data_IF_039993691797
#
_entry.id   IF_039993691797
#
_cell.length_a   1.000
_cell.length_b   1.000
_cell.length_c   1.000
_cell.angle_alpha   90.00
_cell.angle_beta   90.00
_cell.angle_gamma   90.00
#
_symmetry.space_group_name_H-M   'P 1'
#
loop_
_entity.id
_entity.type
_entity.pdbx_description
1 polymer ?
#
# COMPACT_ATOMS: atom_id res chain seq x y z
N UNK A 1 19.50 1.81 -5.48
CA UNK A 1 18.17 1.09 -4.81
C UNK A 1 17.70 2.19 -3.50
N UNK A 2 18.60 2.16 -2.69
CA UNK A 2 17.90 3.10 -1.56
C UNK A 2 17.52 4.87 -1.95
N UNK A 3 18.51 5.37 -2.60
CA UNK A 3 18.58 6.94 -2.99
C UNK A 3 17.48 6.60 -4.35
N UNK A 4 16.82 5.94 -5.02
CA UNK A 4 15.71 5.72 -6.03
C UNK A 4 14.56 5.53 -5.40
N UNK A 5 14.57 4.59 -4.29
CA UNK A 5 13.47 3.95 -3.87
C UNK A 5 13.13 5.90 -2.76
N UNK A 6 13.66 6.32 -2.31
CA UNK A 6 13.67 7.89 -1.77
C UNK A 6 12.84 8.64 -2.63
N UNK A 7 13.77 8.77 -3.41
CA UNK A 7 13.02 9.56 -4.72
C UNK A 7 11.54 9.68 -5.14
N UNK A 8 11.45 8.23 -5.57
CA UNK A 8 10.09 7.75 -6.41
C UNK A 8 9.25 7.77 -5.41
N UNK A 9 9.10 7.51 -3.91
CA UNK A 9 8.46 7.50 -3.12
C UNK A 9 8.01 8.57 -2.94
N UNK A 10 9.03 9.71 -2.48
CA UNK A 10 8.87 11.39 -1.98
C UNK A 10 7.56 11.58 -3.12
N UNK A 11 8.15 11.63 -4.33
CA UNK A 11 7.33 12.12 -5.85
C UNK A 11 5.75 11.02 -5.79
N UNK A 12 5.61 10.02 -5.78
CA UNK A 12 4.80 9.34 -6.22
C UNK A 12 4.15 8.81 -5.33
N UNK A 13 4.08 8.82 -4.19
CA UNK A 13 3.29 8.34 -2.97
C UNK A 13 2.15 9.05 -2.83
N UNK A 14 1.40 9.22 -2.32
CA UNK A 14 -0.09 9.54 -2.02
C UNK A 14 -0.85 9.13 -1.03
N UNK A 15 -1.29 10.09 -0.04
CA UNK A 15 -2.53 9.99 1.07
C UNK A 15 -3.46 8.76 0.63
N UNK A 16 -4.27 7.68 1.22
CA UNK A 16 -5.43 6.92 0.34
C UNK A 16 -6.11 6.21 2.03
N UNK A 17 -7.54 5.90 1.68
CA UNK A 17 -7.94 5.29 2.98
C UNK A 17 -8.33 3.69 2.04
N UNK A 18 -7.95 2.63 2.83
CA UNK A 18 -8.54 1.44 2.60
C UNK A 18 -9.57 0.57 3.79
N UNK A 19 -10.44 -0.03 3.44
CA UNK A 19 -11.65 -0.37 5.00
C UNK A 19 -11.17 0.66 5.97
N UNK A 20 -11.02 1.39 5.87
CA UNK A 20 -10.87 2.70 6.86
C UNK A 20 -9.74 2.62 8.05
N UNK A 21 -8.71 2.30 6.92
CA UNK A 21 -7.39 2.26 7.81
C UNK A 21 -6.55 3.50 6.86
N UNK A 22 -5.73 4.50 7.27
CA UNK A 22 -5.13 5.27 5.97
C UNK A 22 -3.96 5.11 5.70
N UNK A 23 -3.79 4.79 4.53
CA UNK A 23 -2.58 4.43 3.89
C UNK A 23 -1.73 5.41 3.09
N UNK A 24 -0.37 4.79 3.18
CA UNK A 24 0.54 5.71 2.33
C UNK A 24 0.47 4.84 0.78
N UNK A 25 0.25 4.96 -0.48
CA UNK A 25 0.12 4.05 -1.53
C UNK A 25 0.98 4.75 -2.54
N UNK A 26 1.62 4.17 -3.04
CA UNK A 26 2.55 4.02 -4.26
C UNK A 26 2.40 2.76 -5.04
N UNK A 27 2.44 3.82 -6.63
CA UNK A 27 2.53 2.31 -7.87
C UNK A 27 3.70 2.15 -8.36
N UNK A 28 3.78 0.95 -7.08
CA UNK A 28 5.46 0.42 -7.71
C UNK A 28 5.40 -1.27 -7.21
N UNK A 29 5.49 -2.14 -8.42
CA UNK A 29 5.57 -3.56 -8.16
C UNK A 29 7.14 -4.04 -7.86
N UNK A 30 7.25 -5.04 -7.37
CA UNK A 30 8.21 -5.77 -7.55
C UNK A 30 9.22 -5.21 -6.21
N UNK A 31 8.25 -4.99 -5.06
CA UNK A 31 8.86 -3.94 -3.55
C UNK A 31 8.43 -4.38 -2.72
N UNK A 32 8.94 -4.18 -1.40
CA UNK A 32 8.46 -4.21 -0.08
C UNK A 32 8.21 -3.51 0.34
N UNK A 33 8.23 -3.13 1.76
CA UNK A 33 7.75 -2.00 2.69
C UNK A 33 9.08 -1.43 2.76
N UNK A 34 9.94 -1.14 2.37
CA UNK A 34 11.65 -0.37 2.83
C UNK A 34 11.37 0.65 1.89
N UNK A 35 10.27 0.50 0.51
CA UNK A 35 10.23 1.64 -0.37
C UNK A 35 9.16 2.67 0.59
N UNK A 36 8.91 2.80 1.25
CA UNK A 36 8.27 3.94 2.22
C UNK A 36 9.30 4.61 3.63
N UNK A 37 10.11 3.99 3.54
CA UNK A 37 11.17 4.26 4.65
C UNK A 37 11.76 6.03 4.54
N UNK A 38 11.14 6.60 3.80
CA UNK A 38 11.47 8.20 3.71
C UNK A 38 10.38 8.79 3.77
N UNK A 39 8.63 8.14 4.12
CA UNK A 39 7.30 8.76 3.88
C UNK A 39 6.66 7.99 5.25
N UNK A 40 7.02 7.28 5.66
CA UNK A 40 6.66 6.08 6.36
C UNK A 40 6.75 6.82 7.99
N UNK A 41 5.11 7.26 8.66
CA UNK A 41 5.21 7.84 10.03
C UNK A 41 4.01 6.85 10.70
N UNK A 42 4.27 6.18 11.50
CA UNK A 42 3.51 5.44 12.37
C UNK A 42 2.54 6.10 13.04
N UNK A 43 2.25 7.66 13.16
CA UNK A 43 1.77 8.72 14.09
C UNK A 43 0.60 9.04 12.97
N UNK A 44 0.73 8.88 11.18
CA UNK A 44 -0.19 9.47 10.58
C UNK A 44 -1.02 8.33 9.73
N UNK A 45 -0.12 6.83 9.42
CA UNK A 45 -0.57 5.79 9.04
C UNK A 45 -0.64 4.79 9.31
N UNK A 46 -1.78 4.16 9.33
CA UNK A 46 -2.28 2.49 9.54
C UNK A 46 -1.30 1.42 8.56
N UNK A 47 -1.45 1.98 7.53
CA UNK A 47 -0.75 0.91 6.54
C UNK A 47 -0.17 1.65 5.53
N UNK A 48 0.89 0.74 4.39
CA UNK A 48 2.07 1.12 3.54
C UNK A 48 0.78 0.26 2.33
N UNK A 49 1.03 0.88 1.34
CA UNK A 49 0.16 0.43 -0.18
C UNK A 49 0.93 0.26 -0.76
N UNK A 50 1.34 -0.94 -1.38
CA UNK A 50 2.23 -0.90 -2.87
C UNK A 50 0.66 -1.69 -4.15
N UNK A 51 0.48 -0.56 -5.42
CA UNK A 51 0.21 -1.45 -6.21
C UNK A 51 0.84 -1.88 -7.51
N UNK A 52 0.19 -2.39 -8.04
CA UNK A 52 0.02 -2.27 -10.09
C UNK A 52 -0.29 -3.24 -10.61
N UNK A 53 -0.21 -2.67 -12.13
CA UNK A 53 -1.26 -3.44 -13.24
C UNK A 53 -0.53 -4.61 -13.58
N UNK A 54 -0.41 -6.28 -13.31
CA UNK A 54 -0.35 -6.95 -14.13
C UNK A 54 -1.42 -8.37 -14.79
N UNK A 55 -0.91 -8.21 -15.91
CA UNK A 55 -1.67 -9.44 -16.64
C UNK A 55 -3.00 -9.54 -16.46
N UNK A 56 -3.55 -8.63 -16.68
CA UNK A 56 -5.02 -7.87 -16.74
C UNK A 56 -5.55 -7.78 -15.13
N UNK A 57 -5.27 -7.67 -14.05
CA UNK A 57 -5.65 -7.30 -13.15
C UNK A 57 -4.39 -6.05 -12.10
N UNK A 58 -5.51 -5.81 -10.93
CA UNK A 58 -4.61 -4.56 -10.23
C UNK A 58 -3.69 -6.30 -9.89
N UNK A 59 -2.64 -5.77 -8.68
CA UNK A 59 -1.98 -6.35 -7.87
C UNK A 59 -1.94 -5.34 -6.38
N UNK A 60 -2.32 -5.32 -5.43
CA UNK A 60 -2.51 -4.76 -4.47
C UNK A 60 -1.58 -5.40 -2.97
N UNK A 61 -0.62 -5.05 -2.17
CA UNK A 61 -0.05 -5.34 -1.37
C UNK A 61 0.17 -4.07 -0.46
N UNK A 62 -0.21 -4.80 0.85
CA UNK A 62 -0.23 -4.17 2.23
C UNK A 62 0.35 -4.31 3.20
N UNK A 63 1.31 -3.37 3.79
CA UNK A 63 2.27 -3.56 5.13
C UNK A 63 1.89 -2.57 6.21
N UNK A 64 2.24 -3.37 7.44
CA UNK A 64 2.02 -2.31 8.58
C UNK A 64 3.21 -2.95 9.14
N UNK A 65 3.29 -2.24 10.71
CA UNK A 65 4.35 -2.21 11.11
C UNK A 65 3.76 -2.29 12.22
N UNK A 66 2.71 -1.61 12.68
CA UNK A 66 1.42 -1.89 14.11
C UNK A 66 0.82 -3.49 14.35
N UNK A 67 1.12 -3.51 15.65
CA UNK A 67 0.89 -5.10 16.28
C UNK A 67 -1.12 -4.98 15.95
N UNK A 68 -1.42 -3.62 16.34
CA UNK A 68 -2.82 -3.43 16.48
C UNK A 68 -3.51 -3.25 15.31
N UNK A 69 -2.64 -3.53 13.99
CA UNK A 69 -3.18 -3.05 12.40
C UNK A 69 -3.05 -5.19 11.70
N UNK A 70 -4.70 -5.66 11.16
CA UNK A 70 -4.19 -6.24 10.82
C UNK A 70 -5.32 -6.67 9.48
N UNK A 71 -3.74 -6.11 8.42
CA UNK A 71 -4.01 -6.39 6.95
C UNK A 71 -3.84 -7.33 6.14
N UNK A 72 -3.97 -8.95 6.95
CA UNK A 72 -4.48 -10.09 6.31
C UNK A 72 -5.93 -10.38 6.09
N UNK A 73 -6.65 -10.08 7.10
CA UNK A 73 -8.78 -9.80 6.91
C UNK A 73 -8.72 -8.80 5.67
N UNK A 74 -7.95 -8.17 5.69
CA UNK A 74 -8.59 -7.16 4.03
C UNK A 74 -7.83 -7.94 2.83
N UNK A 75 -7.00 -8.38 3.04
CA UNK A 75 -6.64 -9.25 1.59
C UNK A 75 -7.36 -10.64 1.85
N UNK A 76 -7.66 -11.33 2.77
CA UNK A 76 -8.66 -12.54 2.57
C UNK A 76 -10.04 -12.17 2.42
N UNK A 77 -10.32 -10.74 3.00
CA UNK A 77 -11.64 -10.17 2.43
C UNK A 77 -12.01 -10.54 0.93
N UNK A 78 -10.89 -9.95 0.37
CA UNK A 78 -10.65 -9.62 -1.19
C UNK A 78 -10.51 -11.09 -2.05
N UNK A 79 -10.12 -12.54 -1.43
CA UNK A 79 -9.58 -13.66 -2.21
C UNK A 79 -8.47 -13.52 -2.43
N UNK A 80 -7.43 -12.45 -1.31
CA UNK A 80 -6.20 -12.69 -1.10
C UNK A 80 -6.18 -13.28 0.15
N UNK A 81 -4.68 -13.35 0.26
CA UNK A 81 -3.91 -13.86 1.71
C UNK A 81 -2.56 -12.91 2.17
N UNK A 82 -2.04 -13.31 3.15
CA UNK A 82 -0.76 -13.04 3.93
C UNK A 82 -0.88 -13.61 5.41
N UNK A 83 0.30 -12.17 6.18
CA UNK A 83 -0.02 -12.50 7.68
C UNK A 83 -0.18 -10.96 7.74
N UNK A 84 -0.46 -10.67 9.75
CA UNK A 84 -1.28 -10.02 10.16
C UNK A 84 -0.33 -8.41 9.69
N UNK A 85 1.12 -8.53 9.42
CA UNK A 85 1.87 -7.46 9.07
C UNK A 85 1.75 -6.95 7.47
N UNK A 86 1.30 -7.67 6.75
CA UNK A 86 1.86 -7.93 5.54
C UNK A 86 1.75 -9.03 4.48
N UNK A 87 0.07 -8.66 3.59
CA UNK A 87 -0.90 -9.64 2.91
C UNK A 87 -0.79 -8.73 1.67
N UNK A 88 -1.57 -9.40 0.74
CA UNK A 88 -1.72 -8.94 -0.69
C UNK A 88 -2.98 -9.58 -1.66
N UNK A 89 -3.65 -8.72 -2.52
CA UNK A 89 -5.08 -9.77 -3.00
C UNK A 89 -4.83 -9.23 -4.63
N UNK A 90 -5.32 -9.87 -5.10
CA UNK A 90 -5.81 -9.50 -6.97
C UNK A 90 -7.15 -8.87 -7.26
N UNK A 91 -7.50 -7.65 -7.95
CA UNK A 91 -8.25 -7.08 -8.25
C UNK A 91 -8.70 -6.03 -9.48
N UNK A 92 -9.75 -6.46 -10.12
CA UNK A 92 -9.99 -6.08 -11.27
C UNK A 92 -10.20 -3.71 -11.36
N UNK A 93 -10.59 -3.89 -10.46
CA UNK A 93 -10.34 -2.46 -9.93
C UNK A 93 -10.36 -2.05 -8.60
N UNK A 94 -9.25 -0.94 -8.74
CA UNK A 94 -8.70 -0.64 -7.36
C UNK A 94 -9.48 -0.31 -5.87
N UNK A 95 -9.60 -0.69 -4.97
CA UNK A 95 -10.58 -0.51 -4.09
C UNK A 95 -9.88 0.85 -3.03
N UNK A 96 -9.60 1.49 -3.65
CA UNK A 96 -9.35 3.03 -2.66
C UNK A 96 -9.06 3.64 -4.18
N UNK A 97 -9.62 5.10 -3.61
CA UNK A 97 -9.57 6.31 -4.78
C UNK A 97 -8.25 6.98 -4.43
N UNK A 98 -7.22 7.05 -5.58
CA UNK A 98 -6.42 8.10 -5.66
C UNK A 98 -6.85 9.24 -5.76
N UNK A 99 -6.57 9.83 -4.37
CA UNK A 99 -6.72 11.19 -3.79
C UNK A 99 -5.10 11.95 -4.02
N UNK A 100 -5.23 12.30 -5.86
CA UNK A 100 -4.09 13.22 -5.98
C UNK A 100 -4.98 15.06 -5.82
N UNK A 101 -4.32 15.49 -4.74
CA UNK A 101 -4.67 16.87 -4.98
C UNK A 101 -5.18 17.79 -5.52
N UNK A 102 -6.30 18.17 -5.12
CA UNK A 102 -7.24 19.52 -5.64
C UNK A 102 -6.14 20.05 -6.71
N UNK A 103 -6.46 19.86 -7.97
CA UNK A 103 -6.39 21.12 -9.14
C UNK A 103 -4.48 21.76 -9.16
#
# INVERSE_FOLDING_TARGET
QNSENEKYCKACAFETELDGLKCIAVNKMLTNSQVFDSVWDESKYDAMLTFGFRKGQWTVSLYSTKDNVDVSGIAKNRGGGGHKGAAGFQCKELPFQMQGGTQ
#
